data_IF_107142439364
#
_entry.id   IF_107142439364
#
_cell.length_a   1.000
_cell.length_b   1.000
_cell.length_c   1.000
_cell.angle_alpha   90.00
_cell.angle_beta   90.00
_cell.angle_gamma   90.00
#
_symmetry.space_group_name_H-M   'P 1'
#
loop_
_entity.id
_entity.type
_entity.pdbx_description
1 polymer ?
#
# COMPACT_ATOMS: atom_id res chain seq x y z
N UNK A 1 23.62 -17.69 2.65
CA UNK A 1 23.26 -17.35 3.02
C UNK A 1 22.74 -16.67 3.06
N UNK A 2 22.97 -16.99 2.77
CA UNK A 2 22.46 -16.96 2.94
C UNK A 2 21.73 -15.96 3.60
N UNK A 3 21.16 -16.11 4.27
CA UNK A 3 20.57 -15.74 4.63
C UNK A 3 19.88 -14.62 4.99
N UNK A 4 20.90 -13.56 5.01
CA UNK A 4 21.16 -12.53 5.41
C UNK A 4 19.52 -11.37 4.30
N UNK A 5 19.17 -12.36 3.07
CA UNK A 5 18.36 -11.28 2.18
C UNK A 5 16.88 -12.25 2.32
N UNK A 6 16.38 -12.78 4.01
CA UNK A 6 15.32 -12.43 3.97
C UNK A 6 14.59 -11.49 3.62
N UNK A 7 13.69 -11.20 3.01
CA UNK A 7 12.86 -9.44 2.89
C UNK A 7 11.47 -10.12 4.05
N UNK A 8 11.20 -9.09 4.52
CA UNK A 8 9.42 -9.41 5.12
C UNK A 8 8.89 -8.20 4.85
N UNK A 9 9.06 -7.58 3.29
CA UNK A 9 8.62 -6.89 2.77
C UNK A 9 7.49 -7.50 1.65
N UNK A 10 5.96 -7.25 1.81
CA UNK A 10 4.76 -7.69 1.73
C UNK A 10 3.94 -6.92 0.50
N UNK A 11 4.15 -7.15 -0.78
CA UNK A 11 3.39 -6.05 -1.58
C UNK A 11 2.22 -6.40 -1.48
N UNK A 12 0.83 -5.72 -1.92
CA UNK A 12 -0.10 -5.75 -1.53
C UNK A 12 -0.71 -5.71 -3.33
N UNK A 13 -1.41 -6.08 -3.71
CA UNK A 13 -2.69 -5.58 -4.77
C UNK A 13 -3.63 -4.86 -4.52
N UNK A 14 -4.45 -4.00 -5.51
CA UNK A 14 -5.13 -3.01 -5.54
C UNK A 14 -6.39 -3.60 -4.18
N UNK A 15 -7.10 -4.93 -5.01
CA UNK A 15 -7.99 -5.48 -4.09
C UNK A 15 -7.67 -5.91 -2.86
N UNK A 16 -6.79 -6.26 -2.22
CA UNK A 16 -5.98 -6.40 -0.90
C UNK A 16 -6.05 -5.23 -0.36
N UNK A 17 -5.28 -3.77 -1.37
CA UNK A 17 -5.16 -2.53 -0.25
C UNK A 17 -6.75 -2.21 -0.03
N UNK A 18 -7.52 -2.42 -0.99
CA UNK A 18 -9.36 -1.55 -0.64
C UNK A 18 -9.69 -2.89 0.60
N UNK A 19 -9.49 -3.82 0.61
CA UNK A 19 -9.63 -4.66 2.31
C UNK A 19 -9.05 -4.26 2.79
N UNK A 20 -8.28 -4.03 3.17
CA UNK A 20 -7.28 -3.24 4.08
C UNK A 20 -7.76 -2.37 4.61
N UNK A 21 -8.00 -1.13 3.82
CA UNK A 21 -8.07 -0.06 4.12
C UNK A 21 -9.36 0.86 3.87
N UNK A 22 -10.88 -0.40 3.22
CA UNK A 22 -11.79 -0.27 3.32
C UNK A 22 -12.19 1.02 2.25
N UNK A 23 -11.06 1.57 1.38
CA UNK A 23 -11.23 2.19 0.61
C UNK A 23 -11.28 1.82 -0.93
N UNK A 24 -12.63 2.49 -1.27
CA UNK A 24 -12.70 2.06 -3.17
C UNK A 24 -11.52 2.54 -3.98
N UNK A 25 -11.17 1.93 -4.81
CA UNK A 25 -10.49 2.42 -6.11
C UNK A 25 -10.14 3.67 -6.28
N UNK A 26 -11.26 4.24 -6.83
CA UNK A 26 -11.32 5.82 -7.00
C UNK A 26 -10.97 6.75 -5.66
N UNK A 27 -11.24 6.16 -4.73
CA UNK A 27 -10.37 7.28 -3.42
C UNK A 27 -9.27 7.00 -3.26
N UNK A 28 -8.65 5.58 -3.45
CA UNK A 28 -7.58 5.58 -3.39
C UNK A 28 -6.49 6.06 -4.34
N UNK A 29 -6.79 5.88 -5.63
CA UNK A 29 -6.17 6.83 -6.61
C UNK A 29 -6.43 8.73 -6.23
N UNK A 30 -7.59 9.47 -6.16
CA UNK A 30 -7.52 10.30 -5.64
C UNK A 30 -6.53 11.02 -4.45
N UNK A 31 -6.48 10.08 -3.26
CA UNK A 31 -5.72 10.55 -2.12
C UNK A 31 -4.25 10.33 -2.42
N UNK A 32 -3.95 9.37 -3.79
CA UNK A 32 -2.35 9.13 -3.76
C UNK A 32 -1.97 10.66 -5.15
N UNK A 33 -2.97 11.28 -5.72
CA UNK A 33 -3.22 12.27 -6.31
C UNK A 33 -2.74 13.24 -5.53
N UNK A 34 -3.53 13.21 -4.76
CA UNK A 34 -3.14 14.06 -3.36
C UNK A 34 -2.21 14.08 -2.54
N UNK A 35 -1.45 13.30 -2.75
CA UNK A 35 0.10 13.15 -2.04
C UNK A 35 -0.62 12.83 -0.25
N UNK A 36 -1.82 12.00 0.02
CA UNK A 36 -2.30 11.41 1.21
C UNK A 36 -2.31 9.80 1.40
N UNK A 37 -1.83 9.53 0.21
CA UNK A 37 -2.23 7.73 0.38
C UNK A 37 -0.74 7.28 0.42
N UNK A 38 -0.16 6.23 0.29
CA UNK A 38 1.29 5.54 0.03
C UNK A 38 0.97 5.47 -1.60
N UNK A 39 2.48 5.89 -2.35
CA UNK A 39 2.41 5.64 -3.34
C UNK A 39 2.63 4.40 -4.01
N UNK A 40 1.78 4.02 -4.93
CA UNK A 40 1.91 2.24 -6.03
C UNK A 40 3.28 2.16 -6.20
N UNK A 41 3.74 1.10 -6.39
CA UNK A 41 4.94 0.80 -7.10
C UNK A 41 4.92 -0.26 -8.58
N UNK A 42 5.36 0.17 -9.04
CA UNK A 42 4.81 -0.31 -10.86
C UNK A 42 5.65 -1.69 -10.43
N UNK A 43 5.42 -3.13 -10.72
CA UNK A 43 5.65 -4.37 -10.43
C UNK A 43 6.07 -5.03 -12.09
N UNK A 44 5.29 -4.77 -13.07
CA UNK A 44 5.23 -5.13 -14.40
C UNK A 44 4.88 -3.91 -15.30
N UNK A 45 4.58 -4.34 -16.60
CA UNK A 45 4.28 -3.37 -17.41
C UNK A 45 3.08 -3.01 -17.25
N UNK A 46 2.02 -3.71 -17.05
CA UNK A 46 0.57 -3.05 -16.71
C UNK A 46 0.32 -3.46 -15.01
N UNK A 47 1.38 -3.55 -14.33
CA UNK A 47 0.96 -3.91 -13.11
C UNK A 47 1.62 -3.02 -11.65
N UNK A 48 0.38 -2.72 -11.04
CA UNK A 48 1.42 -2.04 -9.90
C UNK A 48 0.81 -2.76 -8.42
N UNK A 49 1.71 -2.14 -7.55
CA UNK A 49 1.34 -2.99 -6.19
C UNK A 49 1.62 -1.98 -4.79
N UNK A 50 1.25 -2.05 -3.96
CA UNK A 50 1.55 -1.27 -2.75
C UNK A 50 2.52 -2.21 -1.25
N UNK A 51 3.47 -1.10 -1.10
CA UNK A 51 4.28 -2.25 -0.06
C UNK A 51 3.29 -2.15 1.33
N UNK A 52 3.02 -3.52 1.59
CA UNK A 52 2.02 -3.70 2.95
C UNK A 52 2.55 -2.87 4.28
N UNK A 53 3.96 -2.36 4.58
CA UNK A 53 4.08 -1.80 5.66
C UNK A 53 3.96 -0.38 5.66
N UNK A 54 3.80 0.12 4.37
CA UNK A 54 3.20 1.65 4.05
C UNK A 54 1.68 2.00 4.16
N UNK A 55 1.22 0.91 3.96
CA UNK A 55 -0.34 0.57 4.03
C UNK A 55 -1.02 0.51 5.70
N UNK A 56 -0.28 -0.19 6.28
CA UNK A 56 -0.27 -0.24 7.60
C UNK A 56 0.13 1.24 8.52
N UNK A 57 1.06 1.62 8.59
CA UNK A 57 1.08 2.81 8.27
C UNK A 57 0.11 4.06 8.58
N UNK A 58 0.23 4.01 7.51
CA UNK A 58 -1.47 4.67 7.01
C UNK A 58 -2.35 4.67 7.78
N UNK A 59 -2.87 3.16 7.94
CA UNK A 59 -3.74 2.91 8.24
C UNK A 59 -3.70 3.37 9.97
N UNK A 60 -2.66 3.18 10.72
CA UNK A 60 -2.14 3.66 11.43
C UNK A 60 -2.32 4.88 12.67
N UNK A 61 -1.70 6.06 11.31
CA UNK A 61 -2.12 7.30 11.72
C UNK A 61 -3.45 7.59 11.75
N UNK A 62 -4.22 6.72 10.90
CA UNK A 62 -5.36 7.34 10.63
C UNK A 62 -6.31 6.81 12.01
N UNK A 63 -5.85 5.38 12.33
CA UNK A 63 -6.45 5.67 13.80
C UNK A 63 -6.07 6.35 14.97
N UNK A 64 -4.19 7.15 14.77
CA UNK A 64 -4.28 7.88 15.80
C UNK A 64 -4.62 9.22 15.55
N UNK A 65 -5.34 9.82 14.64
CA UNK A 65 -5.76 11.13 14.14
C UNK A 65 -7.44 11.11 14.67
N UNK A 66 -8.02 9.98 15.39
CA UNK A 66 -9.61 9.32 15.24
C UNK A 66 -9.63 10.26 16.27
#
# INVERSE_FOLDING_TARGET
VTGGYMTSYQLLRLRQVEQKTGLKRSQIYLYMKEGAFPRSIKIGPASVAWLESEIDEWINKKLSDR
#
